data_IF_073043949217
#
_entry.id   IF_073043949217
#
_cell.length_a   1.000
_cell.length_b   1.000
_cell.length_c   1.000
_cell.angle_alpha   90.00
_cell.angle_beta   90.00
_cell.angle_gamma   90.00
#
_symmetry.space_group_name_H-M   'P 1'
#
loop_
_entity.id
_entity.type
_entity.pdbx_description
1 polymer ?
#
# COMPACT_ATOMS: atom_id res chain seq x y z
N UNK A 1 29.84 -27.79 -37.47
CA UNK A 1 30.46 -27.22 -36.65
C UNK A 1 29.11 -26.40 -36.51
N UNK A 2 28.94 -25.82 -34.77
CA UNK A 2 28.30 -24.60 -34.36
C UNK A 2 26.76 -24.59 -34.73
N UNK A 3 25.76 -24.31 -34.44
CA UNK A 3 25.62 -23.76 -32.42
C UNK A 3 24.64 -24.37 -32.34
N UNK A 4 24.59 -24.41 -30.97
CA UNK A 4 23.63 -25.39 -30.35
C UNK A 4 22.40 -24.82 -29.82
N UNK A 5 21.53 -26.04 -30.18
CA UNK A 5 19.55 -25.70 -29.28
C UNK A 5 20.12 -24.78 -27.99
N UNK A 6 20.26 -24.43 -27.88
CA UNK A 6 20.30 -23.64 -26.59
C UNK A 6 18.98 -23.08 -26.20
N UNK A 7 18.26 -24.16 -24.68
CA UNK A 7 16.57 -24.12 -24.72
C UNK A 7 16.02 -22.65 -24.85
N UNK A 8 14.75 -23.11 -25.50
CA UNK A 8 13.66 -21.93 -25.01
C UNK A 8 13.13 -22.43 -23.73
N UNK A 9 13.65 -22.50 -22.78
CA UNK A 9 13.23 -23.10 -21.62
C UNK A 9 12.27 -21.78 -20.14
N UNK A 10 11.73 -20.71 -21.04
CA UNK A 10 11.49 -20.43 -20.35
C UNK A 10 10.36 -18.98 -20.51
N UNK A 11 9.69 -18.79 -21.46
CA UNK A 11 8.93 -17.68 -21.88
C UNK A 11 7.47 -18.40 -21.48
N UNK A 12 7.21 -18.91 -21.01
CA UNK A 12 5.67 -19.31 -20.46
C UNK A 12 5.39 -17.94 -19.62
N UNK A 13 5.34 -16.58 -20.02
CA UNK A 13 4.68 -15.25 -19.54
C UNK A 13 2.96 -15.90 -19.33
N UNK A 14 2.55 -15.58 -18.53
CA UNK A 14 1.43 -16.10 -18.42
C UNK A 14 0.86 -15.38 -20.00
N UNK A 15 0.00 -15.57 -20.94
CA UNK A 15 -0.58 -14.95 -21.86
C UNK A 15 -1.99 -14.54 -21.03
N UNK A 16 -2.34 -13.68 -20.08
CA UNK A 16 -3.91 -13.13 -19.75
C UNK A 16 -3.86 -12.67 -21.37
N UNK A 17 -5.03 -13.91 -21.95
CA UNK A 17 -5.80 -13.70 -22.96
C UNK A 17 -7.04 -12.66 -22.33
N UNK A 18 -7.72 -12.41 -23.54
CA UNK A 18 -8.60 -11.04 -23.86
C UNK A 18 -9.55 -11.29 -23.46
N UNK A 19 -10.14 -12.96 -22.57
CA UNK A 19 -10.98 -13.99 -21.92
C UNK A 19 -10.86 -13.54 -20.29
N UNK A 20 -9.20 -13.67 -20.18
CA UNK A 20 -9.28 -13.48 -18.57
C UNK A 20 -9.75 -12.24 -18.16
N UNK A 21 -9.00 -11.30 -18.95
CA UNK A 21 -9.23 -9.98 -18.84
C UNK A 21 -10.75 -9.46 -18.37
N UNK A 22 -11.61 -10.05 -19.41
CA UNK A 22 -12.41 -9.87 -19.33
C UNK A 22 -13.34 -10.41 -17.74
N UNK A 23 -12.86 -10.90 -17.09
CA UNK A 23 -13.41 -11.73 -15.95
C UNK A 23 -13.06 -10.59 -14.77
N UNK A 24 -11.78 -10.02 -14.91
CA UNK A 24 -11.35 -9.04 -13.98
C UNK A 24 -12.02 -7.38 -14.37
N UNK A 25 -12.54 -7.24 -15.68
CA UNK A 25 -12.92 -5.91 -15.15
C UNK A 25 -11.97 -4.94 -16.26
N UNK A 26 -12.22 -3.80 -16.93
CA UNK A 26 -11.28 -2.74 -16.90
C UNK A 26 -11.25 -2.42 -15.30
N UNK A 27 -10.10 -2.22 -14.85
CA UNK A 27 -9.64 -1.57 -13.51
C UNK A 27 -9.78 0.12 -14.16
N UNK A 28 -10.69 0.77 -13.98
CA UNK A 28 -11.16 2.26 -14.57
C UNK A 28 -10.39 2.55 -13.38
N UNK A 29 -10.08 3.75 -13.29
CA UNK A 29 -9.19 4.63 -12.43
C UNK A 29 -10.44 4.98 -11.30
N UNK A 30 -10.85 4.76 -10.26
CA UNK A 30 -11.95 5.09 -9.52
C UNK A 30 -11.66 6.27 -9.51
N UNK A 31 -12.74 7.35 -9.34
CA UNK A 31 -12.13 8.40 -8.63
C UNK A 31 -12.14 8.59 -7.07
N UNK A 32 -10.79 8.27 -6.86
CA UNK A 32 -10.55 8.68 -5.02
C UNK A 32 -10.22 9.43 -4.41
N UNK A 33 -10.91 9.73 -4.00
CA UNK A 33 -10.55 11.31 -2.96
C UNK A 33 -9.10 11.27 -3.18
N UNK A 34 -8.98 12.56 -3.17
CA UNK A 34 -7.27 13.00 -3.09
C UNK A 34 -6.64 12.33 -1.79
N UNK A 35 -5.22 12.10 -1.77
CA UNK A 35 -4.51 11.04 -0.72
C UNK A 35 -4.75 12.20 0.92
N UNK A 36 -4.19 13.39 1.12
CA UNK A 36 -5.03 14.46 2.04
C UNK A 36 -6.55 14.15 2.43
N UNK A 37 -6.91 13.85 1.87
CA UNK A 37 -8.80 13.53 2.02
C UNK A 37 -8.99 12.57 2.85
N UNK A 38 -8.00 11.79 2.10
CA UNK A 38 -8.62 9.82 2.54
C UNK A 38 -7.98 9.85 3.86
N UNK A 39 -6.69 10.69 4.24
CA UNK A 39 -6.06 10.50 5.41
C UNK A 39 -6.62 11.03 6.56
N UNK A 40 -6.93 12.39 6.20
CA UNK A 40 -7.80 13.28 7.26
C UNK A 40 -9.12 12.20 7.18
N UNK A 41 -9.84 11.46 6.81
CA UNK A 41 -11.15 10.76 6.95
C UNK A 41 -10.88 9.56 7.82
N UNK A 42 -9.52 8.91 7.55
CA UNK A 42 -8.80 7.51 8.09
C UNK A 42 -8.46 8.63 9.90
N UNK A 43 -7.94 9.80 10.11
CA UNK A 43 -7.75 9.76 11.06
C UNK A 43 -8.54 10.75 11.71
N UNK A 44 -9.90 10.88 11.64
CA UNK A 44 -10.87 11.14 11.98
C UNK A 44 -12.33 10.13 12.32
N UNK A 45 -11.67 8.73 11.86
CA UNK A 45 -12.78 7.95 12.11
C UNK A 45 -11.72 6.89 12.99
N UNK A 46 -11.04 7.15 13.61
CA UNK A 46 -10.38 6.21 14.74
C UNK A 46 -9.60 7.99 15.83
N UNK A 47 -9.76 7.14 17.09
CA UNK A 47 -9.19 7.76 18.02
C UNK A 47 -7.96 7.27 19.10
N UNK A 48 -7.77 5.97 18.24
CA UNK A 48 -6.12 5.18 18.47
C UNK A 48 -5.37 4.96 17.54
N UNK A 49 -4.34 5.03 18.30
CA UNK A 49 -3.15 4.80 16.99
C UNK A 49 -1.59 4.05 17.78
N UNK A 50 -0.51 3.79 16.54
CA UNK A 50 0.71 3.29 17.36
C UNK A 50 1.57 4.60 17.15
N UNK A 51 2.20 5.15 18.03
CA UNK A 51 3.66 6.48 18.28
C UNK A 51 4.48 6.00 18.39
N UNK A 52 5.60 6.13 17.25
CA UNK A 52 6.78 5.56 17.10
C UNK A 52 7.72 6.42 17.37
N UNK A 53 8.09 6.32 18.69
CA UNK A 53 9.42 7.08 19.25
C UNK A 53 10.95 6.59 19.74
N UNK A 54 12.03 7.84 19.55
CA UNK A 54 12.68 6.93 20.03
C UNK A 54 13.14 6.81 21.50
N UNK A 55 13.90 5.58 22.45
CA UNK A 55 14.22 5.43 23.55
C UNK A 55 15.51 6.47 23.84
N UNK A 56 15.63 6.51 25.13
CA UNK A 56 16.27 7.48 25.50
C UNK A 56 18.19 7.16 25.09
N UNK A 57 18.40 5.71 24.72
CA UNK A 57 19.14 5.66 23.88
C UNK A 57 19.26 5.17 22.30
N UNK A 58 18.15 5.92 21.68
CA UNK A 58 18.05 5.53 20.35
C UNK A 58 17.41 4.43 19.77
N UNK A 59 16.90 3.67 20.21
CA UNK A 59 16.29 2.33 19.90
C UNK A 59 14.98 2.78 19.21
N UNK A 60 14.36 2.24 18.30
CA UNK A 60 12.85 2.48 17.86
C UNK A 60 12.04 1.84 19.05
N UNK A 61 10.50 2.71 19.54
CA UNK A 61 10.18 2.32 19.97
C UNK A 61 8.41 2.67 19.83
N UNK A 62 7.42 2.16 19.86
CA UNK A 62 6.28 2.09 19.49
C UNK A 62 5.11 1.81 20.77
N UNK A 63 4.43 3.05 21.04
CA UNK A 63 3.38 2.89 22.13
C UNK A 63 2.31 2.90 21.44
N UNK A 64 1.26 1.81 22.29
CA UNK A 64 -0.70 2.76 21.33
C UNK A 64 -0.95 3.36 22.76
N UNK A 65 -1.43 4.44 21.81
CA UNK A 65 -1.90 5.40 22.55
C UNK A 65 -3.30 6.03 21.85
N UNK A 66 -4.36 6.63 22.57
CA UNK A 66 -5.40 7.13 22.37
C UNK A 66 -5.04 8.73 21.93
N UNK A 67 -5.41 9.25 21.10
CA UNK A 67 -5.36 10.99 20.60
C UNK A 67 -6.93 11.45 20.29
N UNK A 68 -7.15 13.09 20.11
CA UNK A 68 -8.11 13.49 19.28
C UNK A 68 -7.38 14.60 18.34
N UNK A 69 -8.07 15.30 17.44
CA UNK A 69 -7.74 16.06 16.48
C UNK A 69 -8.02 17.31 16.91
N UNK A 70 -6.46 18.20 16.44
CA UNK A 70 -7.07 19.99 16.44
C UNK A 70 -6.56 20.07 15.52
N UNK A 71 -7.80 21.14 14.49
CA UNK A 71 -7.18 21.25 13.34
C UNK A 71 -6.92 20.63 12.44
N UNK A 72 -6.69 19.09 12.56
CA UNK A 72 -6.06 17.99 11.86
C UNK A 72 -4.92 17.50 12.48
N UNK A 73 -4.49 18.45 13.61
CA UNK A 73 -3.38 17.61 13.80
C UNK A 73 -3.70 16.92 15.03
N UNK A 74 -3.27 15.41 15.52
CA UNK A 74 -3.12 14.31 16.70
C UNK A 74 -2.52 15.06 17.64
N UNK A 75 -3.24 14.87 18.69
CA UNK A 75 -3.44 15.71 20.43
C UNK A 75 -3.26 14.26 21.00
N UNK A 76 -2.37 14.37 22.13
CA UNK A 76 -2.55 12.95 22.94
C UNK A 76 -2.00 13.23 24.30
#
# INVERSE_FOLDING_TARGET
MGLGARGDDGDARPRITREIAAVFGEVGHAEHRGAAEEARTIAASTNTGTLATLTGDGDPWASFVTYGLLGGAPVL
#
